data_IF_229663318552
#
_entry.id   IF_229663318552
#
_cell.length_a   1.000
_cell.length_b   1.000
_cell.length_c   1.000
_cell.angle_alpha   90.00
_cell.angle_beta   90.00
_cell.angle_gamma   90.00
#
_symmetry.space_group_name_H-M   'P 1'
#
loop_
_entity.id
_entity.type
_entity.pdbx_description
1 polymer ?
#
# COMPACT_ATOMS: atom_id res chain seq x y z
N UNK A 1 11.64 -10.27 -21.70
CA UNK A 1 10.96 -11.40 -23.04
C UNK A 1 11.46 -12.45 -23.17
N UNK A 2 12.99 -12.99 -23.53
CA UNK A 2 12.77 -14.25 -23.48
C UNK A 2 12.09 -15.08 -22.42
N UNK A 3 12.05 -15.12 -21.06
CA UNK A 3 11.31 -15.68 -19.94
C UNK A 3 10.13 -16.03 -20.50
N UNK A 4 9.41 -14.78 -20.85
CA UNK A 4 8.02 -14.34 -21.22
C UNK A 4 7.54 -15.34 -22.40
N UNK A 5 8.59 -15.56 -23.77
CA UNK A 5 8.17 -16.37 -24.45
C UNK A 5 8.39 -18.05 -24.04
N UNK A 6 9.44 -18.18 -23.08
CA UNK A 6 9.83 -19.31 -22.67
C UNK A 6 8.62 -20.05 -21.83
N UNK A 7 7.65 -18.96 -21.10
CA UNK A 7 6.45 -19.63 -20.56
C UNK A 7 5.51 -19.50 -21.47
N UNK A 8 5.17 -18.98 -22.31
CA UNK A 8 4.40 -19.18 -23.25
C UNK A 8 4.54 -20.37 -24.04
N UNK A 9 5.16 -21.02 -24.57
CA UNK A 9 6.15 -22.46 -25.03
C UNK A 9 5.82 -23.78 -24.08
N UNK A 10 6.11 -23.29 -23.50
CA UNK A 10 6.86 -24.18 -22.34
C UNK A 10 5.76 -24.37 -21.04
N UNK A 11 4.86 -23.79 -20.84
CA UNK A 11 3.91 -23.81 -19.85
C UNK A 11 4.60 -23.04 -17.94
N UNK A 12 3.77 -22.76 -17.35
CA UNK A 12 4.04 -22.40 -15.73
C UNK A 12 5.66 -22.98 -15.15
N UNK A 13 5.97 -24.68 -16.16
CA UNK A 13 7.33 -24.61 -14.79
C UNK A 13 8.29 -24.68 -15.27
N UNK A 14 8.77 -23.85 -16.97
CA UNK A 14 9.84 -23.64 -17.40
C UNK A 14 10.53 -22.97 -16.46
N UNK A 15 10.02 -21.92 -15.13
CA UNK A 15 11.17 -21.51 -14.47
C UNK A 15 11.84 -22.03 -13.44
N UNK A 16 11.34 -23.43 -13.59
CA UNK A 16 11.91 -24.51 -12.61
C UNK A 16 13.24 -24.90 -13.41
N UNK A 17 12.80 -25.14 -14.75
CA UNK A 17 13.86 -25.85 -15.50
C UNK A 17 15.08 -24.99 -15.83
N UNK A 18 15.04 -24.18 -16.29
CA UNK A 18 16.02 -22.36 -16.28
C UNK A 18 16.60 -22.53 -14.96
N UNK A 19 16.31 -22.97 -13.64
CA UNK A 19 17.04 -22.63 -11.97
C UNK A 19 17.95 -24.16 -12.40
N UNK A 20 17.88 -24.97 -13.09
CA UNK A 20 18.37 -26.66 -12.96
C UNK A 20 19.46 -26.31 -13.83
N UNK A 21 19.79 -25.99 -14.92
CA UNK A 21 21.11 -25.68 -15.57
C UNK A 21 22.18 -24.85 -15.06
N UNK A 22 22.16 -24.23 -13.94
CA UNK A 22 23.06 -23.71 -13.24
C UNK A 22 23.90 -22.30 -13.54
N UNK A 23 23.05 -21.91 -14.48
CA UNK A 23 23.83 -20.71 -15.04
C UNK A 23 23.35 -19.30 -14.34
N UNK A 24 24.33 -18.52 -14.32
CA UNK A 24 23.99 -17.17 -13.63
C UNK A 24 23.29 -16.25 -14.88
N UNK A 25 21.88 -15.75 -15.04
CA UNK A 25 20.86 -15.55 -16.36
C UNK A 25 21.05 -13.93 -16.33
N UNK A 26 21.84 -13.47 -14.82
CA UNK A 26 22.05 -11.58 -15.45
C UNK A 26 22.58 -11.13 -16.54
N UNK A 27 23.37 -12.23 -17.53
CA UNK A 27 23.67 -11.51 -18.56
C UNK A 27 23.39 -12.69 -20.10
N UNK A 28 22.01 -12.76 -20.49
CA UNK A 28 21.54 -13.80 -21.59
C UNK A 28 21.80 -12.95 -22.56
N UNK A 29 22.95 -13.05 -23.29
CA UNK A 29 23.40 -12.99 -24.91
C UNK A 29 22.57 -13.67 -26.05
N UNK A 30 22.15 -13.20 -26.84
CA UNK A 30 21.94 -14.07 -28.11
C UNK A 30 22.07 -15.24 -28.14
N UNK A 31 23.37 -15.54 -28.41
CA UNK A 31 23.87 -17.33 -28.13
C UNK A 31 23.69 -17.64 -27.37
N UNK A 32 24.01 -17.23 -25.97
CA UNK A 32 23.37 -18.04 -24.32
C UNK A 32 22.18 -18.46 -24.66
N UNK A 33 21.19 -17.57 -25.01
CA UNK A 33 19.54 -18.17 -25.67
C UNK A 33 19.51 -19.23 -26.24
N UNK A 34 20.32 -19.41 -27.81
CA UNK A 34 19.74 -20.10 -28.83
C UNK A 34 20.31 -21.48 -28.69
N UNK A 35 21.35 -21.74 -27.44
CA UNK A 35 22.30 -22.70 -27.30
C UNK A 35 20.92 -23.44 -25.96
N UNK A 36 20.67 -22.83 -25.34
CA UNK A 36 19.76 -23.16 -24.51
C UNK A 36 18.50 -23.64 -24.95
N UNK A 37 17.91 -23.39 -26.39
CA UNK A 37 16.61 -23.52 -26.97
C UNK A 37 16.78 -24.51 -27.87
N UNK A 38 18.14 -25.41 -27.97
CA UNK A 38 18.56 -26.21 -28.80
C UNK A 38 18.89 -26.99 -27.36
N UNK A 39 19.22 -27.08 -26.33
CA UNK A 39 19.13 -27.84 -25.72
C UNK A 39 18.07 -28.83 -25.13
N UNK A 40 17.04 -27.39 -24.55
CA UNK A 40 15.49 -28.16 -25.10
C UNK A 40 14.59 -28.94 -25.51
N UNK A 41 15.03 -28.46 -27.13
CA UNK A 41 14.74 -29.32 -27.95
C UNK A 41 15.23 -30.92 -27.96
N UNK A 42 16.56 -31.13 -27.28
CA UNK A 42 16.85 -32.68 -26.80
C UNK A 42 16.24 -32.87 -25.53
N UNK A 43 16.05 -32.61 -24.75
CA UNK A 43 15.23 -33.54 -23.58
C UNK A 43 13.61 -33.33 -23.73
N UNK A 44 12.90 -32.92 -24.65
CA UNK A 44 11.15 -33.57 -24.72
C UNK A 44 11.43 -34.95 -25.27
N UNK A 45 10.62 -35.83 -24.02
CA UNK A 45 10.13 -37.21 -24.51
C UNK A 45 9.41 -37.32 -25.98
N UNK A 46 9.52 -38.55 -26.52
CA UNK A 46 8.66 -38.36 -28.13
C UNK A 46 6.93 -38.79 -27.37
N UNK A 47 6.16 -38.31 -27.27
CA UNK A 47 4.76 -38.81 -27.12
C UNK A 47 4.54 -40.05 -28.01
N UNK A 48 4.56 -41.44 -27.71
CA UNK A 48 3.73 -41.95 -28.48
C UNK A 48 2.47 -41.71 -28.45
N UNK A 49 1.35 -41.73 -29.43
CA UNK A 49 -0.18 -41.53 -29.93
C UNK A 49 -0.89 -42.22 -29.35
N UNK A 50 -1.32 -41.73 -28.40
CA UNK A 50 -2.80 -42.54 -27.34
C UNK A 50 -3.66 -42.41 -28.41
N UNK A 51 -3.95 -44.05 -28.46
CA UNK A 51 -5.34 -43.95 -29.00
C UNK A 51 -6.59 -43.77 -27.85
N UNK A 52 -7.45 -42.55 -28.31
CA UNK A 52 -8.33 -41.81 -27.70
C UNK A 52 -9.85 -43.00 -27.90
N UNK A 53 -9.84 -43.87 -26.94
CA UNK A 53 -11.20 -44.54 -27.05
C UNK A 53 -12.28 -44.00 -26.04
N UNK A 54 -13.21 -43.38 -26.48
CA UNK A 54 -14.28 -42.53 -25.88
C UNK A 54 -15.42 -43.67 -25.22
N UNK A 55 -15.62 -44.15 -23.87
CA UNK A 55 -17.13 -44.30 -23.71
C UNK A 55 -18.38 -43.42 -22.96
N UNK A 56 -19.45 -43.47 -23.34
CA UNK A 56 -20.63 -42.44 -23.72
C UNK A 56 -20.45 -42.32 -21.99
N UNK A 57 -20.95 -41.17 -21.56
CA UNK A 57 -20.97 -40.51 -20.72
C UNK A 57 -22.60 -41.39 -19.73
N UNK A 58 -23.22 -41.46 -18.63
CA UNK A 58 -24.22 -41.67 -17.86
C UNK A 58 -24.95 -40.32 -17.82
N UNK A 59 -26.51 -40.76 -18.30
CA UNK A 59 -27.40 -39.95 -17.71
C UNK A 59 -27.37 -39.24 -16.68
N UNK A 60 -28.15 -38.23 -16.85
CA UNK A 60 -27.92 -37.55 -15.25
C UNK A 60 -29.71 -36.98 -15.08
N UNK A 61 -30.31 -37.29 -14.12
CA UNK A 61 -31.45 -37.53 -13.85
C UNK A 61 -32.25 -35.49 -13.31
N UNK A 62 -32.88 -34.91 -13.39
CA UNK A 62 -33.09 -33.30 -13.09
C UNK A 62 -34.12 -33.31 -11.68
N UNK A 63 -33.84 -32.66 -10.93
CA UNK A 63 -34.41 -31.98 -9.92
C UNK A 63 -35.65 -31.33 -10.00
N UNK A 64 -36.24 -31.47 -9.55
CA UNK A 64 -38.02 -30.59 -10.19
C UNK A 64 -37.75 -29.31 -9.24
N UNK A 65 -38.35 -27.90 -10.41
CA UNK A 65 -38.48 -27.01 -9.93
C UNK A 65 -39.50 -26.40 -8.58
N UNK A 66 -39.02 -25.81 -8.01
CA UNK A 66 -40.54 -25.02 -7.03
C UNK A 66 -40.98 -23.88 -8.01
N UNK A 67 -42.02 -23.89 -7.66
CA UNK A 67 -43.50 -22.94 -7.87
C UNK A 67 -42.97 -21.93 -7.19
N UNK A 68 -42.77 -20.52 -8.05
CA UNK A 68 -42.98 -18.92 -7.23
C UNK A 68 -44.02 -18.44 -7.69
N UNK A 69 -44.63 -17.99 -6.39
CA UNK A 69 -45.97 -16.85 -6.15
C UNK A 69 -45.80 -15.61 -6.97
N UNK A 70 -46.74 -15.35 -7.25
CA UNK A 70 -47.24 -14.23 -7.34
C UNK A 70 -47.12 -12.43 -6.83
N UNK A 71 -46.57 -11.51 -7.26
CA UNK A 71 -46.09 -10.46 -6.46
C UNK A 71 -47.10 -9.65 -7.51
N UNK A 72 -48.48 -9.13 -6.97
CA UNK A 72 -49.43 -8.11 -7.77
C UNK A 72 -48.45 -6.51 -7.72
N UNK A 73 -48.37 -6.31 -9.04
CA UNK A 73 -47.71 -5.09 -9.48
C UNK A 73 -49.43 -3.84 -8.96
N UNK A 74 -49.01 -3.14 -8.87
CA UNK A 74 -50.50 -1.61 -8.66
C UNK A 74 -49.57 -0.99 -9.49
N UNK A 75 -50.70 -0.47 -10.68
CA UNK A 75 -49.64 0.37 -11.54
C UNK A 75 -50.70 1.58 -11.47
N UNK A 76 -49.80 2.72 -10.79
CA UNK A 76 -50.65 4.00 -10.47
C UNK A 76 -50.27 4.61 -11.94
N UNK A 77 -51.42 5.10 -13.21
CA UNK A 77 -51.20 5.70 -14.11
C UNK A 77 -51.10 7.30 -13.66
N UNK A 78 -49.68 7.68 -14.05
CA UNK A 78 -49.76 9.60 -13.92
C UNK A 78 -50.17 9.88 -15.38
N UNK A 79 -51.36 10.76 -15.37
CA UNK A 79 -51.71 11.78 -16.71
C UNK A 79 -50.55 12.93 -16.55
N UNK A 80 -50.21 12.97 -17.91
CA UNK A 80 -49.41 14.25 -18.29
C UNK A 80 -50.45 15.17 -18.99
N UNK A 81 -50.90 16.45 -18.47
CA UNK A 81 -51.37 17.25 -19.10
C UNK A 81 -50.40 18.63 -19.52
N UNK A 82 -50.82 18.39 -20.73
CA UNK A 82 -49.54 20.12 -21.29
C UNK A 82 -50.04 20.73 -21.71
N UNK A 83 -50.25 22.07 -21.03
CA UNK A 83 -50.88 23.52 -21.32
C UNK A 83 -49.77 24.29 -21.75
N UNK A 84 -49.15 25.07 -22.99
CA UNK A 84 -48.13 26.16 -22.93
C UNK A 84 -49.16 27.61 -22.37
N UNK A 85 -48.07 28.04 -21.94
CA UNK A 85 -48.67 30.09 -21.93
C UNK A 85 -47.00 30.38 -21.49
N UNK A 86 -46.48 31.28 -22.33
CA UNK A 86 -45.48 32.58 -21.98
C UNK A 86 -46.26 34.00 -21.43
N UNK A 87 -45.15 34.15 -20.56
CA UNK A 87 -45.01 36.00 -20.39
C UNK A 87 -44.09 36.30 -18.95
N UNK A 88 -42.55 36.97 -19.40
CA UNK A 88 -42.17 37.76 -18.92
C UNK A 88 -42.15 38.28 -16.93
N UNK A 89 -40.91 38.34 -16.76
CA UNK A 89 -40.08 39.22 -15.80
C UNK A 89 -40.90 39.70 -14.23
N UNK A 90 -39.84 39.34 -13.76
CA UNK A 90 -39.31 40.11 -12.55
C UNK A 90 -40.30 40.52 -11.32
N UNK A 91 -39.71 40.82 -9.73
CA UNK A 91 -40.20 40.08 -8.75
C UNK A 91 -40.09 41.21 -7.57
N UNK A 92 -40.19 40.86 -6.28
CA UNK A 92 -39.82 40.12 -5.77
C UNK A 92 -40.82 39.69 -3.96
N UNK A 93 -40.31 38.49 -3.86
CA UNK A 93 -40.33 37.69 -2.26
C UNK A 93 -41.62 38.36 -1.42
N UNK A 94 -41.95 37.11 -0.58
CA UNK A 94 -41.64 37.06 1.06
C UNK A 94 -41.75 35.38 1.50
N UNK A 95 -40.26 36.00 2.42
CA UNK A 95 -40.43 34.65 3.22
C UNK A 95 -41.65 34.06 3.77
N UNK A 96 -41.01 32.70 3.91
CA UNK A 96 -41.95 31.23 4.62
C UNK A 96 -40.84 31.11 5.20
N UNK A 97 -40.67 30.73 6.50
CA UNK A 97 -39.80 29.69 7.67
C UNK A 97 -40.83 28.47 7.75
N UNK A 98 -40.17 27.14 7.05
CA UNK A 98 -40.88 26.15 7.77
C UNK A 98 -40.19 25.17 8.59
N UNK A 99 -40.33 25.13 9.55
CA UNK A 99 -39.48 24.38 10.70
C UNK A 99 -39.90 23.04 10.34
N UNK A 100 -39.62 22.08 10.10
CA UNK A 100 -39.97 20.88 10.24
C UNK A 100 -39.83 19.74 11.55
N UNK A 101 -40.96 20.39 12.81
CA UNK A 101 -40.61 19.22 13.45
C UNK A 101 -40.79 17.66 13.60
N UNK A 102 -39.89 17.22 13.56
CA UNK A 102 -39.87 15.63 14.17
C UNK A 102 -40.42 15.15 15.09
N UNK A 103 -42.09 14.55 15.08
CA UNK A 103 -42.75 13.88 15.73
C UNK A 103 -42.04 12.69 16.34
N UNK A 104 -41.67 12.67 17.85
CA UNK A 104 -41.42 12.22 18.99
C UNK A 104 -42.17 11.27 19.23
N UNK A 105 -42.45 10.12 18.69
CA UNK A 105 -42.92 9.20 19.20
C UNK A 105 -43.18 8.52 20.72
N UNK A 106 -43.73 9.01 21.71
CA UNK A 106 -43.92 8.34 22.93
C UNK A 106 -44.15 7.26 22.79
N UNK A 107 -44.14 6.02 23.24
CA UNK A 107 -44.42 4.72 23.60
C UNK A 107 -44.22 4.37 24.59
N UNK A 108 -45.24 3.80 25.84
CA UNK A 108 -45.73 3.59 27.19
C UNK A 108 -45.06 2.34 27.71
N UNK A 109 -44.46 2.99 29.13
CA UNK A 109 -43.89 1.80 29.73
C UNK A 109 -44.61 0.06 29.70
N UNK A 110 -44.22 -0.60 29.98
CA UNK A 110 -44.53 -2.11 30.83
C UNK A 110 -43.46 -1.95 32.15
N UNK A 111 -43.34 -1.66 33.10
CA UNK A 111 -42.61 -2.39 34.39
C UNK A 111 -42.36 -3.37 34.42
N UNK A 112 -41.88 -4.33 34.19
CA UNK A 112 -41.74 -6.01 35.24
C UNK A 112 -40.64 -5.45 36.18
N UNK A 113 -41.26 -6.03 37.38
CA UNK A 113 -39.90 -6.06 38.74
C UNK A 113 -39.23 -7.11 38.77
N UNK A 114 -37.70 -6.74 38.23
CA UNK A 114 -36.72 -7.56 38.53
C UNK A 114 -36.26 -7.37 40.12
N UNK A 115 -36.17 -8.59 40.69
CA UNK A 115 -35.67 -8.67 42.17
C UNK A 115 -34.56 -8.92 42.38
N UNK A 116 -33.33 -7.56 43.07
CA UNK A 116 -32.15 -7.29 43.28
C UNK A 116 -31.90 -8.46 44.25
N UNK A 117 -31.07 -9.33 43.39
CA UNK A 117 -29.85 -10.12 43.81
C UNK A 117 -28.77 -9.80 44.13
N UNK A 118 -28.33 -9.50 45.43
CA UNK A 118 -26.87 -9.11 45.71
C UNK A 118 -26.06 -10.40 45.50
N UNK A 119 -24.50 -9.98 44.98
CA UNK A 119 -23.71 -10.95 44.95
C UNK A 119 -22.96 -11.27 46.47
N UNK A 120 -22.90 -12.49 46.94
CA UNK A 120 -22.22 -12.79 47.85
C UNK A 120 -20.20 -12.39 47.39
N UNK A 121 -20.02 -11.98 48.28
CA UNK A 121 -17.90 -11.84 48.07
C UNK A 121 -17.91 -13.71 47.96
N UNK A 122 -16.64 -13.76 47.20
CA UNK A 122 -16.17 -15.04 47.12
C UNK A 122 -14.78 -14.97 48.34
N UNK A 123 -14.52 -15.65 48.71
CA UNK A 123 -13.42 -16.00 49.67
C UNK A 123 -11.52 -15.82 49.15
N UNK A 124 -10.96 -14.74 49.30
CA UNK A 124 -9.83 -14.63 49.08
C UNK A 124 -8.90 -15.65 49.34
N UNK A 125 -7.71 -16.25 48.27
CA UNK A 125 -7.12 -16.83 48.46
C UNK A 125 -5.23 -16.63 48.73
N UNK A 126 -5.10 -16.15 50.02
CA UNK A 126 -3.51 -15.72 49.92
C UNK A 126 -2.62 -17.19 49.39
N UNK A 127 -1.92 -17.17 48.29
CA UNK A 127 -0.59 -17.78 48.28
C UNK A 127 -0.04 -17.35 46.67
N UNK A 128 0.49 -16.74 46.51
CA UNK A 128 1.18 -16.83 45.13
C UNK A 128 2.24 -15.95 45.57
N UNK A 129 3.28 -15.79 46.35
CA UNK A 129 4.89 -15.98 46.49
C UNK A 129 5.24 -15.34 44.73
N UNK A 130 5.88 -13.99 44.56
CA UNK A 130 6.36 -13.38 44.03
C UNK A 130 7.50 -14.02 44.16
N UNK A 131 8.55 -14.66 43.26
CA UNK A 131 9.97 -14.49 43.17
C UNK A 131 10.56 -13.47 42.71
N UNK A 132 11.13 -12.10 43.25
CA UNK A 132 12.25 -11.40 42.15
C UNK A 132 13.33 -12.06 42.33
N UNK A 133 14.00 -12.06 41.37
CA UNK A 133 14.81 -12.65 40.65
C UNK A 133 15.44 -11.32 40.07
N UNK A 134 16.38 -10.91 41.12
CA UNK A 134 17.77 -9.64 40.55
C UNK A 134 18.65 -10.29 39.61
N UNK A 135 18.76 -9.72 38.27
CA UNK A 135 19.82 -9.90 37.68
C UNK A 135 20.67 -8.76 37.79
N UNK A 136 21.85 -9.24 38.00
CA UNK A 136 22.84 -8.26 38.36
C UNK A 136 23.26 -7.44 36.84
N UNK A 137 23.71 -6.45 37.03
CA UNK A 137 24.77 -5.72 35.84
C UNK A 137 25.91 -6.43 35.64
N UNK A 138 26.12 -6.33 34.68
CA UNK A 138 27.64 -6.99 33.85
C UNK A 138 27.87 -5.68 33.19
N UNK A 139 28.75 -5.01 33.72
CA UNK A 139 29.87 -4.50 32.92
C UNK A 139 30.47 -4.46 31.61
N UNK A 140 30.11 -4.43 30.59
CA UNK A 140 30.67 -4.41 29.27
C UNK A 140 29.84 -3.37 28.39
N UNK A 141 30.45 -2.13 27.92
CA UNK A 141 29.71 -1.57 27.20
C UNK A 141 30.35 -1.91 25.60
N UNK A 142 29.26 -2.96 25.10
CA UNK A 142 29.12 -2.47 23.28
C UNK A 142 28.14 -2.41 22.98
N UNK A 143 27.96 -0.78 22.90
CA UNK A 143 26.85 -0.42 22.14
C UNK A 143 26.20 -0.87 20.89
N UNK A 144 25.34 -2.04 20.74
CA UNK A 144 24.42 -2.78 19.80
C UNK A 144 23.77 -2.50 19.30
N UNK A 145 23.80 -1.53 17.62
CA UNK A 145 22.98 -1.11 16.77
C UNK A 145 22.39 -1.63 16.68
N UNK A 146 20.99 -2.23 17.59
CA UNK A 146 19.85 -3.41 16.71
C UNK A 146 19.07 -2.36 15.58
N UNK A 147 19.09 -2.85 14.62
CA UNK A 147 18.31 -2.73 13.10
C UNK A 147 17.51 -3.29 13.16
N UNK A 148 16.07 -3.56 13.57
CA UNK A 148 14.58 -3.83 13.07
C UNK A 148 14.34 -3.60 11.74
N UNK A 149 13.96 -4.64 11.17
CA UNK A 149 13.58 -4.71 9.76
C UNK A 149 11.99 -4.92 9.88
N UNK A 150 11.17 -3.91 9.21
CA UNK A 150 9.82 -4.66 9.13
C UNK A 150 9.13 -5.38 7.66
N UNK A 151 8.57 -6.46 7.85
CA UNK A 151 7.90 -6.64 6.49
C UNK A 151 6.21 -6.26 7.07
N UNK A 152 5.74 -5.45 6.57
CA UNK A 152 4.29 -4.87 6.76
C UNK A 152 2.90 -6.52 5.98
N UNK A 153 3.59 -7.56 5.62
CA UNK A 153 2.69 -8.57 5.11
C UNK A 153 2.52 -9.30 6.59
N UNK A 154 2.88 -9.36 7.64
CA UNK A 154 3.14 -10.33 8.25
C UNK A 154 2.79 -9.94 9.95
N UNK A 155 2.40 -8.73 10.17
CA UNK A 155 2.24 -8.38 11.55
C UNK A 155 3.68 -8.33 12.43
N UNK A 156 4.48 -9.37 12.42
CA UNK A 156 5.72 -9.81 13.46
C UNK A 156 7.03 -9.14 13.18
N UNK A 157 7.57 -8.77 14.55
CA UNK A 157 9.20 -8.92 14.26
C UNK A 157 9.43 -9.76 14.96
N UNK A 158 10.99 -10.20 13.66
CA UNK A 158 11.91 -11.36 14.32
C UNK A 158 13.39 -10.73 14.81
N UNK A 159 13.64 -10.96 16.02
CA UNK A 159 15.14 -10.29 16.43
C UNK A 159 15.54 -11.67 15.64
N UNK A 160 17.41 -11.37 14.87
CA UNK A 160 18.21 -12.44 14.34
C UNK A 160 18.99 -12.39 15.15
N UNK A 161 18.70 -13.46 15.95
CA UNK A 161 19.15 -14.37 16.89
C UNK A 161 19.54 -15.80 16.12
N UNK A 162 21.28 -15.38 15.46
CA UNK A 162 21.88 -16.33 14.62
C UNK A 162 22.12 -17.71 15.61
N UNK A 163 21.17 -18.86 15.32
CA UNK A 163 21.75 -20.15 15.87
C UNK A 163 22.41 -20.62 14.72
N UNK A 164 23.83 -21.27 15.35
CA UNK A 164 24.85 -21.92 14.48
C UNK A 164 24.52 -23.22 14.40
N UNK A 165 23.30 -23.80 13.20
CA UNK A 165 23.59 -25.15 12.76
C UNK A 165 23.19 -25.29 11.50
N UNK A 166 23.83 -24.85 10.14
CA UNK A 166 24.31 -25.34 9.21
C UNK A 166 24.74 -26.09 8.35
N UNK A 167 24.33 -27.25 8.11
CA UNK A 167 25.48 -28.04 6.94
C UNK A 167 25.73 -27.75 6.00
N UNK A 168 27.59 -28.08 6.15
CA UNK A 168 28.45 -27.57 5.26
C UNK A 168 28.08 -28.55 3.83
N UNK A 169 27.98 -28.03 2.87
CA UNK A 169 27.84 -28.25 1.45
C UNK A 169 29.59 -28.27 1.19
N UNK A 170 30.53 -29.00 0.91
CA UNK A 170 31.79 -29.02 0.55
C UNK A 170 31.85 -28.72 -0.85
N UNK A 171 31.55 -27.73 -1.75
CA UNK A 171 32.05 -27.56 -3.34
C UNK A 171 33.60 -27.19 -3.26
N UNK A 172 34.42 -27.81 -3.73
CA UNK A 172 35.56 -27.80 -4.48
C UNK A 172 35.73 -26.88 -5.35
N UNK A 173 36.51 -25.85 -5.75
CA UNK A 173 36.68 -24.57 -6.81
C UNK A 173 38.25 -25.04 -6.69
N UNK A 174 38.64 -25.13 -8.23
CA UNK A 174 40.38 -25.56 -8.30
C UNK A 174 41.46 -23.97 -7.78
N UNK A 175 41.65 -23.96 -7.39
CA UNK A 175 43.27 -23.02 -7.01
C UNK A 175 43.97 -22.50 -8.15
N UNK A 176 43.43 -20.92 -8.55
CA UNK A 176 44.11 -20.31 -9.42
C UNK A 176 45.00 -19.53 -9.10
N UNK A 177 46.35 -19.38 -9.05
CA UNK A 177 47.09 -17.84 -9.05
C UNK A 177 47.46 -16.89 -7.86
N UNK A 178 48.76 -16.88 -7.23
CA UNK A 178 49.51 -15.83 -6.64
C UNK A 178 49.12 -14.61 -6.81
N UNK A 179 48.04 -13.56 -6.03
CA UNK A 179 48.31 -12.70 -6.11
C UNK A 179 49.14 -11.96 -4.91
N UNK A 180 49.94 -10.72 -5.84
CA UNK A 180 50.65 -9.67 -4.68
C UNK A 180 50.22 -8.54 -4.04
N UNK A 181 50.24 -8.74 -2.64
CA UNK A 181 49.51 -7.81 -2.24
C UNK A 181 49.97 -6.33 -2.76
N UNK A 182 49.54 -5.70 -3.29
CA UNK A 182 49.50 -3.87 -3.20
C UNK A 182 49.42 -3.37 -2.19
N UNK A 183 50.06 -2.41 -1.17
CA UNK A 183 50.07 -2.05 0.08
C UNK A 183 48.79 -0.33 -0.10
N UNK A 184 47.63 -0.56 0.48
CA UNK A 184 47.15 0.90 0.26
C UNK A 184 47.70 1.55 1.24
N UNK A 185 47.08 2.64 0.50
CA UNK A 185 47.81 4.24 1.37
C UNK A 185 46.87 3.81 2.74
N UNK A 186 47.67 4.45 3.58
CA UNK A 186 46.68 4.83 4.93
C UNK A 186 45.48 6.05 4.97
N UNK A 187 44.22 5.07 5.21
CA UNK A 187 43.29 6.42 4.89
C UNK A 187 42.90 7.51 6.47
N UNK A 188 43.46 8.54 5.69
CA UNK A 188 43.29 9.65 6.67
C UNK A 188 41.53 9.84 7.19
N UNK A 189 41.33 9.62 8.39
CA UNK A 189 40.56 9.49 9.38
C UNK A 189 40.57 10.90 9.79
N UNK A 190 40.23 12.30 8.94
CA UNK A 190 40.08 13.37 10.11
C UNK A 190 40.16 14.48 9.07
N UNK A 191 39.05 15.12 8.25
CA UNK A 191 38.80 15.80 7.18
C UNK A 191 37.19 16.45 8.16
N UNK A 192 37.47 17.61 9.02
CA UNK A 192 36.31 18.22 9.49
C UNK A 192 35.49 19.10 8.57
N UNK A 193 35.87 19.34 7.25
CA UNK A 193 35.87 20.39 6.28
C UNK A 193 34.01 19.66 5.53
N UNK A 194 33.78 18.33 5.28
CA UNK A 194 33.22 17.94 3.97
C UNK A 194 31.17 18.44 4.75
N UNK A 195 31.30 19.82 4.65
CA UNK A 195 30.18 20.41 5.03
C UNK A 195 28.79 19.62 3.94
N UNK A 196 28.61 18.08 3.86
CA UNK A 196 27.56 18.04 2.89
C UNK A 196 26.26 18.25 3.70
N UNK A 197 25.65 19.78 3.15
CA UNK A 197 24.41 20.24 3.30
C UNK A 197 23.31 19.69 3.80
N UNK A 198 23.08 19.65 5.17
CA UNK A 198 21.83 19.00 5.34
C UNK A 198 20.33 19.18 5.39
N UNK A 199 19.91 18.93 4.39
CA UNK A 199 18.76 19.40 3.39
C UNK A 199 17.50 19.24 4.23
N UNK A 200 17.15 19.91 5.00
CA UNK A 200 16.23 19.53 5.83
C UNK A 200 14.55 20.17 5.44
N UNK A 201 13.87 19.50 5.11
CA UNK A 201 12.10 19.30 5.29
C UNK A 201 11.42 20.00 6.56
N UNK A 202 11.06 21.38 6.16
CA UNK A 202 9.95 21.63 6.75
C UNK A 202 8.65 21.62 6.38
N UNK A 203 7.83 21.07 6.99
CA UNK A 203 6.23 20.56 6.34
C UNK A 203 5.50 21.77 6.75
N UNK A 204 5.36 22.43 7.74
CA UNK A 204 4.57 23.16 8.50
C UNK A 204 5.03 24.65 7.47
N UNK A 205 6.45 24.92 6.83
CA UNK A 205 6.32 26.40 6.30
C UNK A 205 5.80 26.27 5.00
N UNK A 206 5.32 27.22 4.89
CA UNK A 206 4.89 28.07 3.61
C UNK A 206 5.88 28.25 2.97
N UNK A 207 6.04 27.76 1.62
CA UNK A 207 7.55 27.63 0.84
C UNK A 207 7.62 29.04 0.56
N UNK A 208 8.66 30.41 0.97
CA UNK A 208 9.24 31.22 1.14
C UNK A 208 9.73 31.47 -0.72
N UNK A 209 8.81 31.34 -1.73
CA UNK A 209 9.23 31.63 -3.04
C UNK A 209 10.26 30.79 -3.56
N UNK A 210 11.31 30.29 -3.23
CA UNK A 210 12.83 29.85 -3.18
C UNK A 210 12.45 28.10 -3.30
N UNK A 211 13.31 27.58 -4.22
CA UNK A 211 13.69 26.62 -4.63
C UNK A 211 13.20 25.30 -3.50
N UNK A 212 12.06 24.48 -3.65
CA UNK A 212 11.36 23.75 -2.47
C UNK A 212 12.18 22.16 -2.90
N UNK A 213 12.93 21.69 -1.98
CA UNK A 213 13.46 20.35 -2.50
C UNK A 213 12.21 19.42 -2.47
N UNK A 214 11.05 19.51 -2.39
CA UNK A 214 10.09 18.43 -2.46
C UNK A 214 9.02 19.36 -3.08
N UNK A 215 7.73 18.57 -2.94
CA UNK A 215 6.26 18.95 -3.38
C UNK A 215 5.66 18.30 -2.08
N UNK A 216 4.11 19.43 -2.01
CA UNK A 216 3.26 18.86 -0.83
C UNK A 216 1.85 18.41 -1.39
N UNK A 217 1.03 17.99 -1.13
CA UNK A 217 -0.22 17.47 -1.48
C UNK A 217 -1.16 17.57 -0.46
N UNK A 218 -2.08 18.03 -0.35
CA UNK A 218 -3.43 17.71 0.90
C UNK A 218 -4.04 17.22 0.28
N UNK A 219 -4.83 16.07 1.27
CA UNK A 219 -5.64 15.09 0.91
C UNK A 219 -6.54 14.85 2.21
N UNK A 220 -6.90 13.22 2.35
CA UNK A 220 -8.00 12.94 3.46
C UNK A 220 -7.31 11.35 3.22
N UNK A 221 -6.33 10.92 4.17
CA UNK A 221 -6.26 9.77 3.88
C UNK A 221 -7.09 8.94 5.36
N UNK A 222 -8.17 7.73 4.35
CA UNK A 222 -8.77 7.38 5.65
C UNK A 222 -9.96 8.29 6.54
N UNK A 223 -10.33 9.40 5.82
CA UNK A 223 -11.31 10.52 6.96
C UNK A 223 -9.82 11.14 7.42
N UNK A 224 -8.48 11.21 7.50
CA UNK A 224 -8.05 12.11 8.62
C UNK A 224 -6.76 13.25 7.44
N UNK A 225 -7.47 14.30 7.97
CA UNK A 225 -6.65 15.33 7.40
C UNK A 225 -5.27 15.30 6.93
N UNK A 226 -4.57 14.95 5.69
CA UNK A 226 -3.43 14.89 5.49
C UNK A 226 -2.49 15.25 4.51
N UNK A 227 -1.16 15.58 4.34
CA UNK A 227 -0.62 15.93 3.17
C UNK A 227 0.76 15.12 3.24
N UNK A 228 0.77 14.41 1.59
CA UNK A 228 1.64 13.82 1.50
C UNK A 228 3.05 14.65 0.92
N UNK A 229 3.92 14.44 1.12
CA UNK A 229 5.03 15.39 0.89
C UNK A 229 6.08 14.62 -0.02
N UNK A 230 6.65 14.21 -0.59
CA UNK A 230 7.32 13.82 -1.54
C UNK A 230 8.85 14.54 -1.85
N UNK A 231 9.90 14.02 -1.67
CA UNK A 231 11.28 14.78 -2.29
C UNK A 231 11.03 15.14 -3.74
N UNK A 232 11.32 16.09 -4.27
CA UNK A 232 11.96 15.89 -6.21
C UNK A 232 13.35 15.20 -6.54
N UNK A 233 12.53 15.01 -7.57
CA UNK A 233 13.66 13.85 -8.34
C UNK A 233 14.98 14.68 -8.06
N UNK A 234 16.09 13.65 -7.91
CA UNK A 234 17.59 13.65 -6.91
C UNK A 234 17.86 14.77 -6.12
N UNK A 235 17.08 15.01 -5.18
CA UNK A 235 16.71 15.52 -4.02
C UNK A 235 17.30 14.90 -2.86
N UNK A 236 18.07 14.80 -2.03
CA UNK A 236 18.68 13.94 -0.83
C UNK A 236 18.51 14.43 0.51
N UNK A 237 16.75 14.19 1.02
CA UNK A 237 16.91 14.75 2.38
C UNK A 237 16.54 14.13 3.56
N UNK A 238 17.45 14.33 4.29
CA UNK A 238 18.38 14.31 5.35
C UNK A 238 17.94 14.22 6.51
N UNK A 239 16.61 15.74 6.78
CA UNK A 239 16.01 15.77 7.93
C UNK A 239 14.91 15.81 7.57
N UNK A 240 13.79 15.44 8.56
CA UNK A 240 12.26 15.73 8.71
C UNK A 240 11.85 16.92 9.49
N UNK A 241 11.54 18.12 9.22
CA UNK A 241 11.14 18.76 10.68
C UNK A 241 9.69 19.20 10.47
N UNK A 242 8.58 19.86 11.37
CA UNK A 242 7.71 20.02 11.39
C UNK A 242 7.39 21.75 12.21
N UNK A 243 7.97 22.49 11.51
CA UNK A 243 8.27 24.33 12.38
C UNK A 243 9.78 23.89 12.78
N UNK A 244 9.62 24.41 13.99
CA UNK A 244 10.98 24.15 14.64
C UNK A 244 11.64 22.47 15.22
N UNK A 245 10.12 22.19 15.61
CA UNK A 245 10.58 20.74 15.76
C UNK A 245 11.25 19.33 14.80
N UNK A 246 12.58 18.91 15.11
CA UNK A 246 12.75 17.63 14.70
C UNK A 246 11.58 16.50 14.90
N UNK A 247 11.36 16.25 13.62
CA UNK A 247 10.84 14.65 13.71
C UNK A 247 11.63 13.47 13.63
N UNK A 248 12.14 13.80 12.57
CA UNK A 248 13.73 12.63 11.92
C UNK A 248 14.67 13.14 11.47
N UNK A 249 15.94 12.77 11.85
CA UNK A 249 17.11 12.49 11.10
C UNK A 249 17.99 11.48 10.70
N UNK A 250 18.17 11.06 9.17
CA UNK A 250 18.99 10.29 8.90
C UNK A 250 20.63 10.16 9.16
N UNK A 251 20.79 9.06 9.33
CA UNK A 251 22.05 8.81 8.56
C UNK A 251 22.68 9.34 7.24
N UNK A 252 24.01 10.02 7.05
CA UNK A 252 24.58 10.14 5.80
C UNK A 252 24.22 9.01 4.48
N UNK A 253 23.44 9.49 3.67
CA UNK A 253 23.31 8.02 2.79
C UNK A 253 21.83 7.44 2.69
N UNK A 254 20.92 7.97 3.73
CA UNK A 254 19.55 7.73 3.98
C UNK A 254 18.85 8.40 3.34
N UNK A 255 17.66 8.12 2.47
CA UNK A 255 16.53 8.97 1.57
C UNK A 255 15.91 8.60 1.57
N UNK A 256 14.58 9.82 2.16
CA UNK A 256 13.46 10.06 2.41
C UNK A 256 12.70 9.11 0.55
N UNK A 257 12.06 9.07 0.80
CA UNK A 257 11.26 8.44 -0.19
C UNK A 257 9.54 9.60 -0.39
N UNK A 258 9.01 9.43 1.11
CA UNK A 258 7.70 10.20 1.43
C UNK A 258 7.24 10.19 2.56
N UNK A 259 6.93 11.35 2.98
CA UNK A 259 6.25 11.25 4.39
C UNK A 259 4.74 11.56 4.39
N UNK A 260 3.53 11.14 5.11
CA UNK A 260 2.31 11.60 5.08
C UNK A 260 2.08 11.87 6.22
N UNK A 261 1.71 12.92 6.52
CA UNK A 261 1.61 13.87 7.75
C UNK A 261 0.05 13.95 8.11
N UNK A 262 -0.04 13.96 9.20
CA UNK A 262 -1.52 13.80 9.77
C UNK A 262 -2.01 14.84 10.75
N UNK A 263 -3.02 15.67 10.25
CA UNK A 263 -3.65 16.36 11.08
C UNK A 263 -4.77 16.12 12.08
N UNK A 264 -5.15 16.96 12.61
CA UNK A 264 -6.14 17.07 14.16
C UNK A 264 -5.82 18.31 14.74
N UNK A 265 -7.37 19.07 14.30
CA UNK A 265 -7.86 20.07 14.78
C UNK A 265 -6.39 21.33 14.65
N UNK A 266 -6.44 21.41 13.51
CA UNK A 266 -5.20 22.56 12.51
C UNK A 266 -3.59 21.84 13.37
N UNK A 267 -3.53 20.96 14.06
CA UNK A 267 -2.00 20.73 14.21
C UNK A 267 -1.52 19.28 13.89
N UNK A 268 -0.49 19.19 13.73
CA UNK A 268 0.33 18.28 12.76
C UNK A 268 0.04 16.78 13.83
N UNK A 269 0.27 15.82 13.85
CA UNK A 269 -0.48 15.37 15.24
C UNK A 269 0.59 13.59 14.86
N UNK A 270 0.64 13.11 13.62
CA UNK A 270 0.94 12.02 13.16
C UNK A 270 1.95 11.57 12.09
N UNK A 271 3.31 11.33 12.10
CA UNK A 271 3.80 11.23 10.65
C UNK A 271 3.97 9.81 10.70
N UNK A 272 3.56 9.36 9.36
CA UNK A 272 4.37 7.78 8.46
C UNK A 272 5.49 8.42 7.31
N UNK A 273 6.30 8.00 7.76
CA UNK A 273 7.71 8.40 7.22
C UNK A 273 8.29 7.06 6.71
N UNK A 274 8.63 6.82 4.63
CA UNK A 274 8.93 5.95 4.40
C UNK A 274 10.59 6.27 3.96
N UNK A 275 11.49 6.00 3.67
CA UNK A 275 12.83 5.93 3.71
C UNK A 275 13.55 4.50 3.51
N UNK A 276 14.61 4.50 1.87
CA UNK A 276 16.13 3.99 2.23
C UNK A 276 17.00 4.21 2.71
N UNK A 277 17.37 3.42 3.96
CA UNK A 277 18.38 3.37 4.37
C UNK A 277 19.60 3.43 3.46
N UNK A 278 20.51 3.84 4.02
CA UNK A 278 21.61 3.64 2.94
C UNK A 278 22.59 1.89 3.43
N UNK A 279 22.73 1.67 1.67
CA UNK A 279 22.76 0.52 1.57
C UNK A 279 21.81 -0.82 1.23
N UNK A 280 21.08 -0.18 1.92
CA UNK A 280 19.82 -1.32 2.43
C UNK A 280 18.65 -1.22 0.69
N UNK A 281 19.05 -2.44 0.06
CA UNK A 281 17.77 -2.40 -1.13
C UNK A 281 16.29 -2.54 -0.76
N UNK A 282 15.64 -2.40 1.04
CA UNK A 282 14.25 -2.25 1.00
C UNK A 282 14.05 -1.05 1.94
N UNK A 283 13.16 0.05 1.24
CA UNK A 283 12.99 0.79 2.13
C UNK A 283 12.10 0.16 3.15
N UNK A 284 12.24 1.00 4.46
CA UNK A 284 11.77 1.31 6.03
C UNK A 284 10.82 1.64 6.02
N UNK A 285 9.39 1.77 6.94
CA UNK A 285 8.64 2.81 7.53
C UNK A 285 8.53 3.13 8.78
N UNK A 286 8.50 4.36 9.31
CA UNK A 286 9.01 4.86 10.71
C UNK A 286 7.32 5.56 11.13
N UNK A 287 7.17 5.39 12.37
CA UNK A 287 5.88 6.13 12.60
C UNK A 287 6.30 7.03 13.68
N UNK A 288 5.82 8.38 13.99
CA UNK A 288 5.74 9.12 14.65
C UNK A 288 4.39 10.00 15.56
N UNK A 289 4.24 10.06 16.50
CA UNK A 289 3.16 10.36 17.26
C UNK A 289 3.68 11.56 17.53
N UNK A 290 3.08 12.92 17.62
CA UNK A 290 3.47 14.11 18.56
C UNK A 290 3.03 14.04 20.39
N UNK A 291 3.10 14.20 21.22
CA UNK A 291 2.85 14.05 22.29
C UNK A 291 3.71 14.73 23.28
N UNK A 292 2.93 16.27 23.77
CA UNK A 292 3.59 17.28 24.72
C UNK A 292 4.81 17.85 23.98
N UNK A 293 4.41 18.22 22.57
CA UNK A 293 5.31 18.95 21.99
C UNK A 293 6.19 18.46 21.13
N UNK A 294 6.69 17.07 21.66
CA UNK A 294 7.75 16.24 21.08
C UNK A 294 7.28 15.21 20.10
N UNK A 295 8.15 14.93 19.37
CA UNK A 295 8.09 13.64 18.08
C UNK A 295 8.03 12.50 19.08
N UNK A 296 7.35 11.37 19.20
CA UNK A 296 7.93 9.86 19.64
C UNK A 296 7.75 8.86 18.27
N UNK A 297 8.50 7.66 18.44
CA UNK A 297 8.42 6.85 17.67
C UNK A 297 6.90 5.54 18.10
N UNK A 298 6.36 5.67 17.84
CA UNK A 298 5.27 4.36 17.71
C UNK A 298 5.27 3.39 16.72
N UNK A 299 4.70 2.17 17.38
CA UNK A 299 4.90 0.99 16.69
C UNK A 299 3.09 0.96 16.03
N UNK A 300 2.30 1.39 16.59
CA UNK A 300 0.91 1.53 16.54
C UNK A 300 0.37 2.15 15.54
N UNK A 301 1.11 2.43 14.75
CA UNK A 301 0.16 3.80 13.29
C UNK A 301 -1.07 3.89 13.36
N UNK A 302 -1.72 2.36 13.27
CA UNK A 302 -3.25 2.89 12.68
C UNK A 302 -4.29 2.71 13.90
N UNK A 303 -3.52 2.70 15.00
CA UNK A 303 -4.34 3.00 16.34
C UNK A 303 -4.41 4.68 16.44
N UNK A 304 -3.33 5.05 16.38
CA UNK A 304 -3.08 7.05 16.53
C UNK A 304 -3.93 7.38 15.45
N UNK A 305 -3.81 6.75 14.13
CA UNK A 305 -4.38 7.23 12.65
C UNK A 305 -6.04 7.28 12.76
N UNK A 306 -6.76 6.00 14.04
CA UNK A 306 -7.86 6.03 13.92
C UNK A 306 -8.29 7.27 15.06
N UNK A 307 -7.99 7.51 15.83
CA UNK A 307 -8.17 8.83 16.64
C UNK A 307 -7.86 9.81 15.83
N UNK A 308 -7.54 10.17 14.72
CA UNK A 308 -7.33 11.66 13.92
C UNK A 308 -8.69 11.75 12.89
N UNK A 309 -9.30 10.44 12.83
CA UNK A 309 -10.70 10.71 11.84
C UNK A 309 -11.78 11.97 12.16
N UNK A 310 -12.11 12.23 11.30
CA UNK A 310 -13.33 13.24 10.95
C UNK A 310 -14.46 12.39 11.09
N UNK A 311 -15.26 12.68 12.26
CA UNK A 311 -16.48 12.08 11.87
C UNK A 311 -17.52 12.34 10.84
N UNK A 312 -18.11 11.61 10.48
CA UNK A 312 -19.09 11.67 9.41
C UNK A 312 -20.67 11.31 9.59
N UNK A 313 -21.61 12.32 9.09
CA UNK A 313 -23.29 11.78 9.37
C UNK A 313 -23.66 11.13 8.31
N UNK A 314 -22.72 11.33 7.08
CA UNK A 314 -23.28 10.80 5.86
C UNK A 314 -21.93 10.40 4.64
N UNK A 315 -22.05 9.66 3.64
CA UNK A 315 -21.19 9.03 2.93
C UNK A 315 -22.07 8.61 1.98
N UNK A 316 -21.29 8.54 0.91
CA UNK A 316 -21.52 7.54 -0.44
C UNK A 316 -20.79 7.10 -0.62
N UNK A 317 -21.02 5.68 -1.29
CA UNK A 317 -19.73 4.83 -1.99
C UNK A 317 -19.76 5.48 -3.59
N UNK A 318 -18.73 5.16 -3.98
CA UNK A 318 -18.57 5.50 -5.73
C UNK A 318 -17.08 4.63 -6.22
N UNK A 319 -17.23 4.25 -7.74
CA UNK A 319 -15.80 4.15 -8.30
C UNK A 319 -15.41 4.66 -8.69
N UNK A 320 -13.98 4.20 -8.49
CA UNK A 320 -12.70 4.93 -8.93
C UNK A 320 -12.24 4.19 -10.30
N UNK A 321 -12.36 5.43 -11.40
CA UNK A 321 -11.77 4.75 -13.02
C UNK A 321 -10.14 5.48 -13.24
N UNK A 322 -9.54 4.53 -12.88
CA UNK A 322 -7.86 5.02 -13.12
C UNK A 322 -7.59 5.30 -14.57
N UNK A 323 -8.39 4.99 -15.55
CA UNK A 323 -8.18 5.39 -16.90
C UNK A 323 -8.45 6.83 -16.66
N UNK A 324 -9.15 7.67 -16.68
CA UNK A 324 -9.58 9.24 -16.21
C UNK A 324 -8.37 9.25 -15.26
N UNK A 325 -7.66 10.70 -15.32
CA UNK A 325 -6.57 11.13 -14.62
C UNK A 325 -7.97 12.44 -13.94
N UNK A 326 -9.32 12.36 -13.98
CA UNK A 326 -10.02 13.29 -13.40
C UNK A 326 -11.33 12.37 -12.53
N UNK A 327 -11.45 12.56 -11.04
CA UNK A 327 -12.63 11.99 -10.46
C UNK A 327 -12.97 12.92 -9.33
N UNK A 328 -14.23 13.61 -9.90
CA UNK A 328 -14.88 14.77 -9.17
C UNK A 328 -15.18 14.21 -7.24
N UNK A 329 -15.00 12.58 -7.20
CA UNK A 329 -15.26 12.19 -5.50
C UNK A 329 -13.32 11.94 -5.09
N UNK A 330 -12.42 11.83 -6.32
CA UNK A 330 -10.83 11.70 -5.50
C UNK A 330 -10.27 13.26 -5.55
N UNK A 331 -9.23 13.29 -4.71
CA UNK A 331 -8.27 13.81 -5.03
C UNK A 331 -7.22 13.55 -5.63
N UNK A 332 -6.84 13.88 -7.41
CA UNK A 332 -5.88 13.09 -8.01
C UNK A 332 -5.08 14.27 -8.55
N UNK A 333 -3.57 13.95 -8.26
CA UNK A 333 -2.42 14.14 -8.55
C UNK A 333 -1.20 13.20 -8.88
N UNK A 334 -0.35 13.97 -9.63
CA UNK A 334 0.84 12.98 -10.11
C UNK A 334 1.74 13.93 -9.55
N UNK A 335 3.17 12.57 -9.26
CA UNK A 335 4.05 13.22 -8.86
C UNK A 335 5.41 11.81 -9.22
N UNK A 336 6.50 12.41 -8.85
CA UNK A 336 7.83 11.34 -9.21
C UNK A 336 7.78 11.13 -7.92
N UNK A 337 7.27 9.78 -7.18
CA UNK A 337 7.25 8.87 -6.39
C UNK A 337 8.71 7.66 -6.22
N UNK A 338 9.76 7.91 -5.70
CA UNK A 338 11.08 7.20 -5.66
C UNK A 338 11.67 7.22 -7.20
N UNK A 339 11.22 8.28 -7.98
CA UNK A 339 11.86 8.79 -9.26
C UNK A 339 10.85 7.46 -10.27
N UNK A 340 10.34 7.16 -9.73
CA UNK A 340 8.71 6.71 -10.71
C UNK A 340 7.62 7.43 -10.69
N UNK A 341 7.49 8.14 -12.37
CA UNK A 341 5.99 8.68 -12.19
C UNK A 341 4.74 8.40 -11.81
N UNK A 342 3.90 8.58 -11.48
CA UNK A 342 2.84 8.32 -9.87
C UNK A 342 1.68 9.06 -10.04
N UNK A 343 0.82 8.34 -10.29
CA UNK A 343 -0.20 8.67 -10.04
C UNK A 343 -1.46 8.44 -8.81
N UNK A 344 -1.91 9.79 -7.98
CA UNK A 344 -2.49 9.00 -6.51
C UNK A 344 -4.05 9.16 -6.75
N UNK A 345 -4.46 8.11 -6.22
CA UNK A 345 -5.85 8.52 -5.85
C UNK A 345 -6.43 8.64 -4.82
N UNK A 346 -7.03 9.53 -4.12
CA UNK A 346 -7.26 9.91 -2.44
C UNK A 346 -8.80 10.08 -2.69
N UNK A 347 -9.71 9.10 -2.45
CA UNK A 347 -11.12 9.34 -2.07
C UNK A 347 -11.65 10.98 -1.04
N UNK A 348 -12.04 11.63 -1.37
CA UNK A 348 -12.20 12.65 -0.52
C UNK A 348 -13.32 12.46 0.94
N UNK A 349 -13.50 13.49 1.30
CA UNK A 349 -14.33 13.30 2.96
C UNK A 349 -15.46 12.90 2.10
N UNK A 350 -15.78 12.25 3.29
CA UNK A 350 -17.75 11.48 3.17
C UNK A 350 -17.84 10.70 1.74
N UNK A 351 -16.65 10.21 0.75
CA UNK A 351 -16.27 9.40 -0.35
C UNK A 351 -15.91 7.86 0.34
N UNK A 352 -16.74 6.86 -0.55
CA UNK A 352 -16.28 5.83 -0.10
C UNK A 352 -15.94 4.67 -1.26
N UNK A 353 -14.69 4.52 -1.85
CA UNK A 353 -14.52 3.70 -2.70
C UNK A 353 -14.40 2.32 -2.77
N UNK A 354 -16.11 1.69 -3.45
CA UNK A 354 -15.93 0.51 -3.14
C UNK A 354 -15.69 -0.45 -4.52
N UNK A 355 -15.33 0.26 -5.56
CA UNK A 355 -14.90 -0.58 -6.72
C UNK A 355 -13.68 0.42 -7.75
N UNK A 356 -12.95 -0.35 -7.86
CA UNK A 356 -11.65 0.64 -9.25
C UNK A 356 -12.14 -0.18 -10.28
N UNK A 357 -11.88 0.60 -11.02
CA UNK A 357 -12.16 0.09 -12.67
C UNK A 357 -10.65 1.14 -13.86
N UNK A 358 -10.60 0.39 -14.84
CA UNK A 358 -10.08 0.77 -15.88
C UNK A 358 -10.66 1.24 -17.23
N UNK A 359 -11.46 2.37 -17.46
CA UNK A 359 -12.22 2.75 -18.48
C UNK A 359 -13.57 1.67 -18.14
N UNK A 360 -13.66 0.47 -18.57
CA UNK A 360 -15.11 -0.58 -18.78
C UNK A 360 -14.73 -1.65 -18.06
N UNK A 361 -13.57 -2.17 -17.64
CA UNK A 361 -12.97 -2.70 -17.32
C UNK A 361 -12.91 -3.22 -15.74
N UNK A 362 -13.80 -3.88 -14.87
CA UNK A 362 -13.36 -3.56 -13.11
C UNK A 362 -12.35 -4.43 -13.01
N UNK A 363 -10.76 -4.02 -12.32
CA UNK A 363 -10.02 -3.99 -11.60
C UNK A 363 -10.55 -5.13 -10.36
N UNK A 364 -10.54 -4.10 -9.63
CA UNK A 364 -10.73 -4.28 -8.01
C UNK A 364 -12.53 -4.25 -7.29
N UNK A 365 -13.28 -4.78 -6.74
CA UNK A 365 -14.78 -4.09 -6.06
C UNK A 365 -14.55 -5.26 -4.69
N UNK A 366 -15.14 -4.43 -3.68
CA UNK A 366 -15.39 -4.96 -2.52
C UNK A 366 -16.52 -5.61 -2.87
N UNK A 367 -17.13 -6.87 -2.21
CA UNK A 367 -18.30 -7.82 -1.77
C UNK A 367 -19.59 -7.19 -1.23
N UNK A 368 -20.42 -6.66 -1.13
CA UNK A 368 -21.94 -6.53 -0.67
C UNK A 368 -21.52 -7.07 0.99
N UNK A 369 -21.54 -7.03 1.63
CA UNK A 369 -21.65 -7.05 3.32
C UNK A 369 -23.31 -7.09 3.94
N UNK A 370 -23.29 -8.73 3.98
CA UNK A 370 -24.70 -9.09 4.72
C UNK A 370 -24.71 -7.90 5.89
N UNK A 371 -23.84 -7.56 6.67
CA UNK A 371 -23.79 -6.63 7.97
C UNK A 371 -24.78 -5.60 7.44
N UNK A 372 -25.47 -5.26 9.03
CA UNK A 372 -26.68 -4.18 9.12
C UNK A 372 -26.09 -2.91 8.12
N UNK A 373 -24.85 -2.58 9.48
CA UNK A 373 -24.03 -1.68 9.15
C UNK A 373 -23.24 -0.68 8.45
N UNK A 374 -22.30 -1.71 7.47
CA UNK A 374 -21.36 -1.46 7.00
C UNK A 374 -22.07 -2.26 5.32
N UNK A 375 -22.03 -1.91 4.29
CA UNK A 375 -22.64 -2.43 3.41
C UNK A 375 -21.43 -3.09 2.13
N UNK A 376 -20.22 -2.77 2.54
CA UNK A 376 -19.32 -3.35 2.15
C UNK A 376 -18.08 -3.81 3.44
N UNK A 377 -17.11 -4.84 2.69
CA UNK A 377 -16.50 -6.04 3.21
C UNK A 377 -14.96 -5.00 3.76
N UNK A 378 -14.82 -4.18 2.48
CA UNK A 378 -13.34 -3.70 2.01
C UNK A 378 -13.50 -2.04 1.66
N UNK A 379 -12.83 -1.59 1.35
CA UNK A 379 -12.81 -0.20 1.19
C UNK A 379 -11.93 0.03 0.93
N UNK A 380 -11.20 1.04 -0.34
CA UNK A 380 -10.44 1.97 -1.17
C UNK A 380 -10.09 3.03 -0.49
N UNK A 381 -9.14 2.82 0.43
CA UNK A 381 -8.73 4.42 0.96
C UNK A 381 -7.34 4.83 0.23
N UNK A 382 -6.37 4.34 -0.74
CA UNK A 382 -5.67 5.04 -1.62
C UNK A 382 -5.05 4.22 -2.65
N UNK A 383 -4.94 4.71 -3.52
CA UNK A 383 -4.67 4.00 -4.94
C UNK A 383 -3.28 5.01 -5.48
N UNK A 384 -2.25 3.65 -5.41
CA UNK A 384 -1.31 4.77 -6.42
C UNK A 384 -0.71 3.87 -7.35
N UNK A 385 -1.20 4.68 -8.88
CA UNK A 385 -0.71 4.13 -10.10
C UNK A 385 0.67 4.50 -10.76
N UNK A 386 1.39 3.48 -11.08
CA UNK A 386 2.74 3.65 -11.47
C UNK A 386 2.61 4.17 -12.80
N UNK A 387 3.17 4.57 -13.61
CA UNK A 387 3.72 4.99 -14.91
C UNK A 387 4.54 4.74 -15.58
N UNK A 388 4.67 4.35 -16.86
CA UNK A 388 5.99 4.49 -17.57
C UNK A 388 5.41 4.91 -19.15
N UNK A 389 6.18 6.07 -19.16
CA UNK A 389 5.75 7.18 -20.36
C UNK A 389 4.54 7.25 -20.38
N UNK A 390 3.75 7.63 -19.04
CA UNK A 390 2.85 7.83 -19.03
C UNK A 390 1.64 6.91 -19.06
N UNK A 391 2.07 5.83 -19.26
CA UNK A 391 0.83 4.07 -19.30
C UNK A 391 1.20 4.24 -17.96
N UNK A 392 0.01 3.42 -17.67
CA UNK A 392 -0.12 2.46 -16.57
C UNK A 392 0.65 0.93 -16.70
N UNK A 393 1.19 0.82 -15.55
CA UNK A 393 1.87 -0.38 -15.25
C UNK A 393 1.70 -0.95 -14.17
N UNK A 394 1.67 -0.66 -13.07
CA UNK A 394 1.47 -0.96 -11.84
C UNK A 394 0.35 -0.42 -10.73
N UNK A 395 -0.51 -1.13 -10.37
CA UNK A 395 -1.74 -0.35 -9.53
C UNK A 395 -1.42 -0.92 -8.12
N UNK A 396 -0.88 -0.35 -7.34
CA UNK A 396 -0.93 -0.81 -5.35
C UNK A 396 -2.57 0.37 -4.62
N UNK A 397 -3.43 -0.84 -4.37
CA UNK A 397 -4.75 -0.45 -4.09
C UNK A 397 -4.46 -0.85 -2.28
N UNK A 398 -4.47 0.62 -1.38
CA UNK A 398 -4.72 0.12 -0.17
C UNK A 398 -5.88 0.45 0.04
N UNK A 399 -6.86 -0.57 0.91
CA UNK A 399 -7.71 -1.17 1.40
C UNK A 399 -7.58 -1.19 3.03
N UNK A 400 -8.93 -0.91 3.58
CA UNK A 400 -9.24 -1.35 5.27
C UNK A 400 -10.76 -2.17 5.20
N UNK A 401 -10.63 -2.82 5.99
CA UNK A 401 -12.28 -3.54 6.40
C UNK A 401 -12.58 -2.50 7.09
N UNK A 402 -13.88 -3.50 7.81
CA UNK A 402 -15.06 -2.44 8.48
C UNK A 402 -14.20 -2.44 9.96
N UNK A 403 -13.15 -3.61 10.51
CA UNK A 403 -12.30 -3.47 11.52
C UNK A 403 -11.54 -2.77 11.34
N UNK A 404 -11.53 -1.76 10.36
CA UNK A 404 -10.29 -0.85 10.06
C UNK A 404 -8.52 -1.31 10.06
N UNK A 405 -8.99 -2.43 9.74
CA UNK A 405 -7.77 -3.37 9.47
C UNK A 405 -7.20 -2.91 8.14
N UNK A 406 -5.72 -3.01 8.15
CA UNK A 406 -5.27 -2.73 6.55
C UNK A 406 -4.90 -3.67 5.49
N UNK A 407 -4.96 -3.30 4.40
CA UNK A 407 -4.71 -4.39 3.65
C UNK A 407 -4.31 -4.01 2.42
N UNK A 408 -3.36 -4.68 1.26
CA UNK A 408 -3.49 -4.31 -0.07
C UNK A 408 -3.14 -5.02 -0.91
N UNK A 409 -3.49 -4.69 -2.02
CA UNK A 409 -3.82 -5.54 -3.42
C UNK A 409 -3.09 -4.68 -4.53
N UNK A 410 -2.06 -5.54 -5.08
CA UNK A 410 -1.64 -4.94 -6.22
C UNK A 410 -1.86 -6.14 -7.74
N UNK A 411 -1.67 -5.24 -8.67
CA UNK A 411 -2.14 -5.52 -9.84
C UNK A 411 -0.88 -4.54 -11.30
N UNK A 412 -0.38 -5.86 -12.27
CA UNK A 412 0.45 -5.31 -13.03
C UNK A 412 -0.56 -5.31 -14.12
N UNK A 413 -0.34 -4.32 -15.30
CA UNK A 413 -1.28 -4.06 -16.57
C UNK A 413 -0.23 -4.54 -17.44
N UNK A 414 -0.62 -6.29 -18.11
CA UNK A 414 -0.16 -6.87 -18.84
C UNK A 414 -0.87 -7.04 -19.76
N UNK A 415 -0.63 -7.37 -21.51
CA UNK A 415 -1.59 -7.54 -22.54
C UNK A 415 -2.74 -7.16 -22.45
N UNK A 416 -2.81 -6.01 -21.97
CA UNK A 416 -4.49 -5.16 -22.23
C UNK A 416 -5.38 -5.13 -21.18
N UNK A 417 -4.99 -6.00 -19.91
CA UNK A 417 -5.20 -6.35 -18.87
C UNK A 417 -4.76 -5.99 -17.82
N UNK A 418 -5.90 -6.07 -16.75
CA UNK A 418 -4.98 -6.24 -14.92
C UNK A 418 -4.76 -7.30 -14.36
N UNK A 419 -3.76 -7.74 -13.89
CA UNK A 419 -3.82 -9.45 -13.73
C UNK A 419 -2.77 -8.72 -12.15
N UNK A 420 -3.50 -9.60 -11.07
CA UNK A 420 -3.11 -9.58 -9.44
C UNK A 420 -2.00 -10.31 -9.39
N UNK A 421 -1.16 -9.58 -8.60
CA UNK A 421 0.12 -10.08 -8.09
C UNK A 421 0.18 -9.84 -6.73
N UNK A 422 0.91 -10.99 -6.09
CA UNK A 422 1.64 -10.76 -4.89
C UNK A 422 2.68 -9.57 -4.71
N UNK A 423 2.94 -9.24 -3.20
CA UNK A 423 3.52 -7.83 -3.30
C UNK A 423 5.29 -8.14 -3.31
N UNK A 424 5.43 -9.28 -3.50
CA UNK A 424 7.07 -9.25 -3.84
C UNK A 424 7.41 -9.22 -5.12
N UNK A 425 6.41 -9.78 -6.20
CA UNK A 425 6.44 -9.26 -7.08
C UNK A 425 6.07 -7.78 -7.29
N UNK A 426 5.20 -7.14 -7.06
CA UNK A 426 4.73 -5.79 -6.97
C UNK A 426 6.35 -5.12 -6.68
N UNK A 427 7.08 -5.33 -5.97
CA UNK A 427 7.98 -4.84 -5.71
C UNK A 427 9.21 -4.73 -6.76
N UNK A 428 9.47 -6.07 -7.26
CA UNK A 428 10.22 -6.40 -7.96
C UNK A 428 10.22 -5.87 -9.74
N UNK A 429 8.69 -5.37 -9.46
CA UNK A 429 8.75 -4.85 -10.75
C UNK A 429 8.46 -2.75 -10.32
N UNK A 430 8.02 -2.85 -9.06
CA UNK A 430 8.28 -1.01 -8.82
C UNK A 430 9.77 -0.86 -9.24
N UNK A 431 10.78 -1.66 -8.71
CA UNK A 431 12.44 -1.89 -8.48
C UNK A 431 12.51 -1.48 -10.29
N UNK A 432 12.04 -2.28 -11.07
CA UNK A 432 12.10 -2.72 -12.99
C UNK A 432 12.26 -1.10 -13.30
N UNK A 433 10.50 -0.57 -13.03
CA UNK A 433 10.38 0.74 -13.08
C UNK A 433 10.78 1.88 -12.90
N UNK A 434 11.50 1.75 -11.71
CA UNK A 434 12.70 2.87 -10.85
C UNK A 434 13.75 2.51 -12.17
N UNK A 435 14.50 1.56 -12.20
CA UNK A 435 15.90 2.08 -13.09
C UNK A 435 15.51 2.34 -14.58
N UNK A 436 14.19 1.60 -14.95
CA UNK A 436 14.43 2.16 -16.27
C UNK A 436 13.58 4.12 -16.08
N UNK A 437 13.34 4.64 -15.14
CA UNK A 437 13.16 5.48 -15.25
C UNK A 437 14.41 6.56 -14.84
N UNK A 438 15.66 5.71 -14.23
CA UNK A 438 16.63 6.82 -14.02
C UNK A 438 17.37 6.65 -15.18
N UNK A 439 17.38 5.46 -16.44
CA UNK A 439 18.03 5.41 -17.09
C UNK A 439 17.42 6.34 -18.45
N UNK A 440 16.66 6.46 -18.31
CA UNK A 440 15.76 7.47 -19.39
C UNK A 440 16.31 9.13 -18.86
N UNK A 441 16.42 9.73 -17.85
CA UNK A 441 17.07 10.58 -17.03
C UNK A 441 18.65 10.96 -17.26
N UNK A 442 19.20 9.64 -17.15
CA UNK A 442 20.64 9.58 -18.13
C UNK A 442 20.95 10.15 -19.85
N UNK A 443 19.50 9.55 -20.20
CA UNK A 443 20.12 9.22 -21.91
C UNK A 443 19.03 10.85 -21.65
N UNK A 444 18.45 11.74 -21.58
CA UNK A 444 18.34 12.45 -21.56
C UNK A 444 19.57 13.99 -21.50
N UNK A 445 19.92 13.35 -19.88
CA UNK A 445 21.40 14.22 -19.80
C UNK A 445 22.25 14.33 -20.78
N UNK A 446 22.43 12.71 -21.30
CA UNK A 446 23.99 13.06 -22.62
C UNK A 446 23.20 13.21 -23.57
N UNK A 447 22.13 13.61 -24.23
CA UNK A 447 21.75 14.21 -25.20
C UNK A 447 21.80 16.30 -25.74
N UNK A 448 21.44 16.56 -24.03
CA UNK A 448 22.07 18.07 -24.05
C UNK A 448 23.47 18.20 -24.04
#
# INVERSE_FOLDING_TARGET
MVLAEINDKCGKNSTLFLLKEGKDWNEVNLSTYLDTLENMKKDVPRQDPIDEQCDPAPECEQPEKPTVGECNKEEEEVHWDLSDSDCDDVPPAPVVTNRRKCKKKESAKKKDNIRKRTPKPAPVNPERESKCIKVSEDESGTNMNCTIIWDLANEDAYENEGDEDTLTIEVKVPRSGSRQRIPLPPISLDDPGSNCDATTIDIDDTPVQNVVPYKSFDHYYDRVPSKLVIPNPGATLSTLTIGSNRVWTGQEGDRILYANVHWKDGRSVLVFLVLYPRGSPRDISLSFVRRNNTWILTKNYNCELGKLKVPLQCWSAFAIDIASNKNSNCHVFEAMMDDIPTRFYYPKLGKIADRVYYGKHKIWGSEACQCRQEPYTWRAISLRLYLRNKTPKLLKITLKDHNDRLGSQHFIFAESSWVRIDESSSQGIKQTLRTFAQRQQILEQCRD
#
